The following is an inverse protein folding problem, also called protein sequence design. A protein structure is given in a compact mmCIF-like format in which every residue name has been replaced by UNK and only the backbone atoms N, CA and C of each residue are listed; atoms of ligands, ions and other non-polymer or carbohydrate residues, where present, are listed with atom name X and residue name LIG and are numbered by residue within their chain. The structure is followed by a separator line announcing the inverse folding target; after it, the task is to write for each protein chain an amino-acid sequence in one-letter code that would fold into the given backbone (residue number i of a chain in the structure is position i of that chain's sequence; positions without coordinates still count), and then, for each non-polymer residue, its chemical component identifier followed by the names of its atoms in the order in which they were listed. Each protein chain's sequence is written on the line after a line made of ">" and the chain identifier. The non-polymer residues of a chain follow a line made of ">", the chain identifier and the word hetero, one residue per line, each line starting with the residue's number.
data_IF_057794822596
#
_entry.id   IF_057794822596
#
_cell.length_a   1.000
_cell.length_b   1.000
_cell.length_c   1.000
_cell.angle_alpha   90.00
_cell.angle_beta   90.00
_cell.angle_gamma   90.00
#
_symmetry.space_group_name_H-M   'P 1'
#
loop_
_entity.id
_entity.type
_entity.pdbx_description
1 polymer ?
#
# COMPACT_ATOMS: atom_id res chain seq x y z
N UNK A 1 23.92 -16.65 -20.41
CA UNK A 1 22.49 -16.99 -20.23
C UNK A 1 21.68 -17.28 -19.13
N UNK A 2 21.47 -16.02 -18.57
CA UNK A 2 20.61 -16.39 -16.74
C UNK A 2 18.98 -17.28 -17.21
N UNK A 3 18.78 -17.95 -16.53
CA UNK A 3 18.14 -19.46 -17.09
C UNK A 3 16.66 -18.91 -17.31
N UNK A 4 16.23 -18.11 -18.39
CA UNK A 4 14.44 -18.18 -18.29
C UNK A 4 13.60 -18.68 -17.53
N UNK A 5 13.75 -19.62 -17.43
CA UNK A 5 12.99 -21.09 -16.82
C UNK A 5 12.78 -20.76 -15.64
N UNK A 6 14.29 -20.09 -14.76
CA UNK A 6 13.97 -20.35 -13.27
C UNK A 6 13.47 -18.72 -12.60
N UNK A 7 13.21 -18.06 -13.53
CA UNK A 7 12.47 -17.06 -13.54
C UNK A 7 11.13 -17.10 -13.66
N UNK A 8 10.25 -17.90 -14.50
CA UNK A 8 9.17 -18.56 -14.46
C UNK A 8 8.56 -19.41 -13.38
N UNK A 9 9.67 -20.06 -13.02
CA UNK A 9 9.22 -20.95 -12.23
C UNK A 9 9.18 -20.41 -10.68
N UNK A 10 9.75 -19.39 -10.32
CA UNK A 10 9.66 -18.80 -9.40
C UNK A 10 8.41 -18.05 -8.63
N UNK A 11 7.76 -17.87 -9.96
CA UNK A 11 6.38 -17.28 -9.64
C UNK A 11 4.75 -18.20 -10.12
N UNK A 12 5.32 -19.63 -10.07
CA UNK A 12 4.09 -20.24 -9.67
C UNK A 12 2.84 -20.13 -8.68
N UNK A 13 1.73 -19.62 -8.68
CA UNK A 13 0.75 -19.09 -8.19
C UNK A 13 0.14 -20.68 -7.69
N UNK A 14 -0.05 -21.23 -6.62
CA UNK A 14 -0.44 -22.40 -6.47
C UNK A 14 -2.49 -22.14 -6.52
N UNK A 15 -2.76 -23.18 -7.04
CA UNK A 15 -4.27 -23.36 -7.50
C UNK A 15 -4.53 -24.47 -6.34
N UNK A 16 -5.96 -24.17 -5.71
CA UNK A 16 -6.80 -24.60 -4.77
C UNK A 16 -7.91 -24.88 -5.20
N UNK A 17 -8.67 -25.95 -4.90
CA UNK A 17 -9.92 -26.51 -5.41
C UNK A 17 -11.08 -26.46 -4.75
N UNK A 18 -11.95 -25.70 -4.63
CA UNK A 18 -13.05 -25.72 -3.69
C UNK A 18 -14.09 -27.01 -3.93
N UNK A 19 -14.62 -27.68 -3.10
CA UNK A 19 -15.66 -28.46 -3.25
C UNK A 19 -17.16 -27.70 -3.02
N UNK A 20 -18.06 -27.77 -3.59
CA UNK A 20 -19.20 -27.06 -3.40
C UNK A 20 -20.49 -27.79 -3.78
N UNK A 21 -21.92 -27.89 -3.56
CA UNK A 21 -22.64 -28.37 -3.85
C UNK A 21 -22.83 -28.24 -5.56
N UNK A 22 -22.42 -26.97 -6.15
CA UNK A 22 -22.72 -26.65 -7.17
C UNK A 22 -21.38 -27.41 -8.64
N UNK A 23 -20.56 -28.29 -7.76
CA UNK A 23 -19.18 -28.54 -8.45
C UNK A 23 -17.85 -28.27 -7.79
N UNK A 24 -17.08 -28.75 -8.72
CA UNK A 24 -15.30 -28.52 -8.22
C UNK A 24 -15.25 -26.79 -9.00
N UNK A 25 -14.66 -25.89 -8.46
CA UNK A 25 -13.90 -24.89 -9.06
C UNK A 25 -12.42 -24.40 -8.62
N UNK A 26 -11.48 -24.21 -8.89
CA UNK A 26 -10.10 -24.32 -9.58
C UNK A 26 -9.89 -22.40 -9.10
N UNK A 27 -9.11 -22.13 -8.29
CA UNK A 27 -9.43 -20.68 -8.00
C UNK A 27 -7.28 -20.82 -7.70
N UNK A 28 -6.78 -19.49 -8.33
CA UNK A 28 -5.36 -19.18 -7.67
C UNK A 28 -5.78 -19.03 -6.50
N UNK A 29 -4.66 -19.00 -5.68
CA UNK A 29 -4.49 -18.72 -4.51
C UNK A 29 -4.76 -17.01 -3.76
N UNK A 30 -4.46 -16.29 -4.59
CA UNK A 30 -4.92 -14.41 -4.79
C UNK A 30 -6.60 -14.60 -4.87
N UNK A 31 -7.06 -15.12 -6.25
CA UNK A 31 -8.12 -15.00 -6.24
C UNK A 31 -9.23 -16.00 -5.39
N UNK A 32 -8.69 -16.76 -4.79
CA UNK A 32 -9.23 -17.70 -3.79
C UNK A 32 -9.30 -16.23 -2.52
N UNK A 33 -8.34 -15.92 -2.05
CA UNK A 33 -8.05 -14.71 -0.76
C UNK A 33 -8.95 -13.77 -0.79
N UNK A 34 -9.16 -13.09 -2.41
CA UNK A 34 -10.21 -11.80 -2.62
C UNK A 34 -11.56 -12.58 -2.49
N UNK A 35 -12.25 -13.32 -2.51
CA UNK A 35 -13.29 -13.83 -1.90
C UNK A 35 -13.65 -13.60 -0.67
N UNK A 36 -12.20 -13.55 0.38
CA UNK A 36 -12.58 -13.15 1.22
C UNK A 36 -12.20 -11.71 1.74
N UNK A 37 -12.30 -11.12 0.50
CA UNK A 37 -12.36 -9.49 0.94
C UNK A 37 -10.79 -8.90 1.00
N UNK A 38 -9.58 -10.03 0.75
CA UNK A 38 -8.08 -9.88 0.87
C UNK A 38 -7.67 -9.58 -0.41
N UNK A 39 -7.22 -8.01 -0.23
CA UNK A 39 -5.93 -7.92 -1.66
C UNK A 39 -4.80 -7.84 -0.91
N UNK A 40 -3.68 -8.43 -2.05
CA UNK A 40 -2.16 -8.57 -1.26
C UNK A 40 -1.82 -6.89 -2.34
N UNK A 41 -0.87 -6.05 -1.72
CA UNK A 41 -0.22 -5.10 -2.54
C UNK A 41 1.42 -5.34 -2.21
N UNK A 42 1.48 -6.05 -2.72
CA UNK A 42 3.30 -6.97 -2.99
C UNK A 42 4.47 -6.03 -3.69
N UNK A 43 5.61 -6.16 -3.52
CA UNK A 43 6.35 -5.60 -4.23
C UNK A 43 6.65 -3.89 -4.95
N UNK A 44 7.04 -3.56 -5.99
CA UNK A 44 6.98 -2.20 -6.13
C UNK A 44 5.91 -1.79 -6.90
N UNK A 45 5.61 -0.31 -6.61
CA UNK A 45 4.45 0.39 -6.70
C UNK A 45 4.65 0.88 -8.20
N UNK A 46 4.05 0.01 -8.97
CA UNK A 46 3.52 0.75 -10.03
C UNK A 46 2.57 0.69 -10.67
N UNK A 47 2.31 1.59 -12.14
CA UNK A 47 1.15 1.71 -12.64
C UNK A 47 0.09 0.42 -12.95
N UNK A 48 0.92 -1.35 -13.34
CA UNK A 48 -0.01 -2.37 -13.63
C UNK A 48 -0.51 -2.48 -12.28
N UNK A 49 0.62 -2.44 -10.72
CA UNK A 49 -0.04 -2.75 -9.63
C UNK A 49 -1.40 -1.90 -9.45
N UNK A 50 -1.28 -0.74 -9.61
CA UNK A 50 -1.78 0.67 -9.17
C UNK A 50 -3.63 -0.05 -9.71
N UNK A 51 -3.60 -0.31 -11.21
CA UNK A 51 -4.51 -0.26 -11.49
C UNK A 51 -5.18 -1.74 -11.20
N UNK A 52 -4.58 -2.57 -11.07
CA UNK A 52 -5.06 -4.40 -9.99
C UNK A 52 -5.50 -4.25 -8.91
N UNK A 53 -4.73 -2.97 -8.21
CA UNK A 53 -5.08 -2.89 -6.56
C UNK A 53 -6.79 -1.88 -6.73
N UNK A 54 -6.74 -0.62 -7.61
CA UNK A 54 -8.05 -0.23 -7.83
C UNK A 54 -9.38 -0.96 -8.46
N UNK A 55 -8.53 -2.02 -9.40
CA UNK A 55 -10.01 -3.02 -9.76
C UNK A 55 -10.38 -4.13 -8.90
N UNK A 56 -9.83 -4.43 -8.17
CA UNK A 56 -9.90 -5.41 -6.99
C UNK A 56 -10.77 -4.36 -5.67
N UNK A 57 -10.49 -2.81 -5.55
CA UNK A 57 -11.47 -2.32 -3.95
C UNK A 57 -12.51 -2.09 -5.04
N UNK A 58 -12.48 -1.90 -6.37
CA UNK A 58 -14.02 -1.48 -7.05
C UNK A 58 -14.91 -2.75 -7.00
N UNK A 59 -14.52 -3.47 -7.68
CA UNK A 59 -15.27 -4.80 -7.27
C UNK A 59 -15.43 -5.00 -6.05
N UNK A 60 -14.48 -5.73 -5.16
CA UNK A 60 -15.53 -5.73 -3.64
C UNK A 60 -16.10 -4.73 -3.35
N UNK A 61 -16.17 -3.55 -3.40
CA UNK A 61 -17.30 -2.48 -3.31
C UNK A 61 -18.55 -3.26 -4.37
N UNK A 62 -18.69 -3.19 -5.46
CA UNK A 62 -19.61 -3.64 -6.07
C UNK A 62 -20.37 -4.73 -5.83
N UNK A 63 -19.85 -5.41 -4.75
CA UNK A 63 -20.38 -7.10 -4.88
C UNK A 63 -20.83 -7.15 -3.16
N UNK A 64 -20.02 -6.15 -1.96
CA UNK A 64 -20.70 -5.76 -0.94
C UNK A 64 -20.12 -4.44 -0.13
N UNK A 65 -20.50 -3.33 -0.71
CA UNK A 65 -20.53 -1.81 0.13
C UNK A 65 -20.55 -1.82 1.34
N UNK A 66 -21.10 -2.80 2.50
CA UNK A 66 -20.81 -2.75 4.35
C UNK A 66 -19.84 -3.60 4.62
N UNK A 67 -19.52 -4.26 3.81
CA UNK A 67 -18.38 -5.33 4.15
C UNK A 67 -17.21 -4.68 4.14
N UNK A 68 -16.34 -4.83 5.30
CA UNK A 68 -14.87 -4.15 5.36
C UNK A 68 -13.78 -5.15 4.24
N UNK A 69 -12.72 -4.31 3.57
CA UNK A 69 -11.26 -4.54 2.71
C UNK A 69 -10.36 -4.85 3.56
N UNK A 70 -9.70 -6.16 3.47
CA UNK A 70 -8.46 -5.74 3.53
C UNK A 70 -7.28 -5.80 2.63
N UNK A 71 -6.43 -4.62 3.09
CA UNK A 71 -5.42 -4.62 2.42
C UNK A 71 -3.95 -4.94 2.48
N UNK A 72 -3.21 -6.24 2.37
CA UNK A 72 -1.96 -6.61 3.04
C UNK A 72 -1.17 -6.24 2.43
N UNK A 73 -0.11 -5.44 2.94
CA UNK A 73 0.96 -4.60 2.57
C UNK A 73 2.40 -5.17 2.81
N UNK A 74 2.92 -5.79 1.43
CA UNK A 74 4.73 -6.03 1.69
C UNK A 74 5.15 -5.00 0.21
N UNK A 75 5.68 -3.75 0.55
CA UNK A 75 5.94 -3.19 -0.27
C UNK A 75 6.88 -2.38 0.21
N UNK A 76 8.61 -2.15 -1.16
CA UNK A 76 9.02 -1.06 -0.62
C UNK A 76 8.54 0.06 -1.05
N UNK A 77 7.39 0.45 -1.78
CA UNK A 77 6.95 1.58 -2.33
C UNK A 77 6.99 1.66 -3.93
N UNK A 78 7.09 2.69 -4.28
CA UNK A 78 7.09 2.95 -5.79
C UNK A 78 6.97 4.37 -6.45
N UNK A 79 6.41 4.74 -7.42
CA UNK A 79 5.58 5.39 -8.14
C UNK A 79 4.63 6.33 -7.16
N UNK A 80 5.00 7.37 -7.32
CA UNK A 80 3.95 8.18 -6.28
C UNK A 80 2.55 8.52 -6.65
N UNK A 81 2.56 9.23 -8.11
CA UNK A 81 1.28 8.72 -9.07
C UNK A 81 0.33 7.76 -8.76
N UNK A 82 0.86 6.56 -9.28
CA UNK A 82 0.31 5.55 -8.76
C UNK A 82 0.07 4.72 -7.40
N UNK A 83 0.83 5.58 -6.38
CA UNK A 83 0.22 5.38 -4.95
C UNK A 83 -0.56 6.39 -4.73
N UNK A 84 -0.52 7.07 -5.05
CA UNK A 84 -2.21 8.45 -5.28
C UNK A 84 -3.31 7.34 -6.02
N UNK A 85 -3.13 7.28 -6.79
CA UNK A 85 -4.64 6.23 -7.69
C UNK A 85 -5.08 5.57 -6.33
N UNK A 86 -4.20 4.31 -5.87
CA UNK A 86 -4.64 3.63 -4.90
C UNK A 86 -5.13 4.33 -4.11
N UNK A 87 -4.67 5.36 -3.30
CA UNK A 87 -5.02 6.16 -2.04
C UNK A 87 -6.64 6.60 -2.23
N UNK A 88 -6.47 7.70 -3.78
CA UNK A 88 -8.02 8.29 -3.91
C UNK A 88 -9.05 7.04 -3.92
N UNK A 89 -8.92 5.71 -4.21
CA UNK A 89 -9.62 5.00 -4.46
C UNK A 89 -10.17 4.27 -3.29
N UNK A 90 -9.50 3.77 -2.23
CA UNK A 90 -9.50 3.78 -0.61
C UNK A 90 -10.11 4.67 -0.25
N UNK A 91 -10.22 6.20 -0.45
CA UNK A 91 -10.90 6.97 0.06
C UNK A 91 -12.31 7.18 -0.74
N UNK A 92 -12.68 6.90 -1.89
CA UNK A 92 -13.66 7.26 -3.05
C UNK A 92 -14.93 5.82 -2.29
N UNK A 93 -14.21 4.54 -2.16
CA UNK A 93 -15.06 3.26 -2.10
C UNK A 93 -15.72 3.72 -0.58
N UNK A 94 -17.34 2.99 -0.16
CA UNK A 94 -17.53 2.98 0.41
C UNK A 94 -17.47 2.46 2.04
N UNK A 95 -16.75 0.82 1.60
CA UNK A 95 -16.62 0.41 2.76
C UNK A 95 -15.15 0.27 3.56
N UNK A 96 -14.98 0.26 4.53
CA UNK A 96 -13.94 0.51 5.29
C UNK A 96 -12.66 -0.42 4.54
N UNK A 97 -11.22 0.40 4.83
CA UNK A 97 -10.31 -0.26 4.90
C UNK A 97 -9.51 -0.98 5.77
N UNK A 98 -8.94 -2.27 6.01
CA UNK A 98 -8.43 -2.02 6.93
C UNK A 98 -7.01 -2.71 6.32
N UNK A 99 -5.60 -1.85 6.82
CA UNK A 99 -4.31 -1.82 6.52
C UNK A 99 -3.39 -3.06 7.18
N UNK A 100 -2.78 -3.47 6.46
CA UNK A 100 -1.64 -4.88 7.43
C UNK A 100 -0.68 -4.92 6.82
N UNK A 101 0.25 -4.40 7.64
CA UNK A 101 1.95 -4.41 7.12
C UNK A 101 2.42 -6.28 7.62
N UNK A 102 3.43 -6.47 6.69
CA UNK A 102 3.32 -7.90 6.36
C UNK A 102 4.69 -7.89 6.09
N UNK A 103 5.90 -7.93 6.98
CA UNK A 103 7.16 -7.66 6.08
C UNK A 103 7.60 -6.44 6.28
N UNK A 104 7.44 -5.48 5.14
CA UNK A 104 8.32 -4.13 5.18
C UNK A 104 6.51 -3.55 4.25
N UNK A 105 6.59 -2.43 4.76
CA UNK A 105 5.95 -0.76 4.28
C UNK A 105 6.70 0.25 4.28
N UNK A 106 7.47 0.60 3.42
CA UNK A 106 8.39 1.65 3.04
C UNK A 106 7.48 2.56 2.14
N UNK A 107 7.81 3.91 2.15
CA UNK A 107 7.68 5.00 1.34
C UNK A 107 6.04 4.95 1.05
N UNK A 108 5.67 4.95 -0.47
CA UNK A 108 4.77 4.85 -0.62
C UNK A 108 3.66 3.73 -0.25
N UNK A 109 4.34 2.37 0.52
CA UNK A 109 3.76 1.74 0.83
C UNK A 109 3.33 1.76 2.34
N UNK A 110 4.29 2.50 3.24
CA UNK A 110 3.87 3.22 4.42
C UNK A 110 2.59 4.00 4.50
N UNK A 111 2.80 5.33 3.02
CA UNK A 111 1.76 5.98 2.91
C UNK A 111 0.64 5.38 2.59
N UNK A 112 0.50 4.30 1.96
CA UNK A 112 -1.10 3.39 2.20
C UNK A 112 -1.68 2.55 3.20
N UNK A 113 -0.64 2.21 4.07
CA UNK A 113 -0.39 1.70 5.57
C UNK A 113 -1.23 3.05 6.00
N UNK A 114 -0.86 4.00 6.41
CA UNK A 114 -1.47 5.11 7.11
C UNK A 114 -2.79 4.99 6.51
N UNK A 115 -3.44 5.29 5.34
CA UNK A 115 -4.51 5.36 4.79
C UNK A 115 -5.44 4.48 4.76
N UNK A 116 -5.48 3.51 5.50
CA UNK A 116 -6.62 2.70 6.19
C UNK A 116 -7.57 3.73 6.77
N UNK A 117 -8.72 2.76 7.13
CA UNK A 117 -9.91 3.25 8.13
C UNK A 117 -9.36 3.48 9.40
N UNK A 118 -9.33 4.75 10.09
CA UNK A 118 -8.86 5.14 11.91
C UNK A 118 -9.58 3.77 12.27
N UNK A 119 -8.60 3.23 13.56
CA UNK A 119 -8.73 2.43 14.40
C UNK A 119 -8.60 0.85 13.97
N UNK A 120 -8.49 0.86 12.12
CA UNK A 120 -8.35 -0.23 11.45
C UNK A 120 -6.98 -0.80 10.42
N UNK A 121 -5.64 0.24 11.01
CA UNK A 121 -4.30 -0.07 10.60
C UNK A 121 -3.33 -0.61 11.37
N UNK A 122 -2.96 -1.76 10.83
CA UNK A 122 -2.27 -3.08 11.46
C UNK A 122 -0.83 -3.23 10.97
N UNK A 123 0.31 -3.48 11.83
CA UNK A 123 1.57 -4.11 11.99
C UNK A 123 1.75 -5.52 12.25
N UNK A 124 2.36 -6.63 11.31
CA UNK A 124 2.71 -7.64 12.50
C UNK A 124 3.90 -7.00 13.55
N UNK A 125 4.75 -7.78 14.16
CA UNK A 125 5.34 -7.14 15.09
C UNK A 125 6.65 -7.16 14.16
N UNK A 126 7.44 -8.04 13.83
CA UNK A 126 8.58 -7.57 13.18
C UNK A 126 8.96 -7.29 11.67
N UNK A 127 8.02 -6.83 11.49
CA UNK A 127 7.38 -5.68 9.72
C UNK A 127 8.16 -4.79 10.23
N UNK A 128 9.10 -3.81 9.33
CA UNK A 128 9.49 -2.71 8.94
C UNK A 128 8.69 -1.52 8.36
N UNK A 129 8.65 -0.77 8.83
CA UNK A 129 8.06 0.78 8.47
C UNK A 129 8.97 1.74 8.19
N UNK A 130 9.06 2.73 6.91
CA UNK A 130 10.02 3.59 6.38
C UNK A 130 9.00 4.27 5.55
N UNK A 131 9.16 5.74 6.08
CA UNK A 131 8.91 7.23 5.49
C UNK A 131 9.89 7.74 5.39
N UNK A 132 10.11 8.89 3.82
CA UNK A 132 10.63 9.09 3.43
C UNK A 132 9.99 10.26 2.57
N UNK A 133 10.52 11.24 2.32
CA UNK A 133 10.10 12.27 0.68
C UNK A 133 10.00 12.19 -0.54
N UNK A 134 9.54 12.34 -1.25
CA UNK A 134 9.95 11.95 -2.80
C UNK A 134 11.00 12.19 -3.36
N UNK A 135 11.45 11.20 -3.99
CA UNK A 135 12.69 11.21 -5.02
C UNK A 135 12.85 11.71 -6.21
N UNK A 136 12.90 12.32 -7.18
CA UNK A 136 12.55 12.60 -8.23
C UNK A 136 14.17 12.76 -8.83
N UNK A 137 14.60 12.44 -10.47
CA UNK A 137 16.00 13.01 -11.09
C UNK A 137 15.25 13.85 -12.07
N UNK A 138 16.21 14.50 -12.98
CA UNK A 138 15.48 15.52 -14.45
C UNK A 138 16.65 15.64 -14.78
N UNK A 139 16.50 15.23 -16.33
CA UNK A 139 17.30 16.08 -17.41
C UNK A 139 16.66 16.86 -18.28
N UNK A 140 17.19 17.87 -19.00
CA UNK A 140 16.56 18.79 -19.52
C UNK A 140 16.88 20.18 -19.71
N UNK A 141 16.11 21.04 -20.58
CA UNK A 141 16.59 22.23 -20.47
C UNK A 141 16.07 22.62 -19.15
N UNK A 142 16.98 24.33 -18.73
CA UNK A 142 16.71 24.68 -17.28
C UNK A 142 15.25 24.93 -17.45
N UNK A 143 13.91 25.56 -18.22
CA UNK A 143 12.99 25.87 -17.87
C UNK A 143 12.09 24.34 -17.43
N UNK A 144 12.18 23.09 -18.34
CA UNK A 144 12.01 21.77 -18.06
C UNK A 144 12.27 21.49 -16.67
N UNK A 145 13.41 21.73 -16.20
CA UNK A 145 14.16 21.16 -14.64
C UNK A 145 13.36 21.81 -14.04
N UNK A 146 13.31 23.13 -13.92
CA UNK A 146 11.75 23.86 -13.32
C UNK A 146 10.81 23.66 -12.69
N UNK A 147 10.17 23.64 -13.88
CA UNK A 147 8.50 22.85 -14.17
C UNK A 147 8.86 21.46 -13.73
N UNK A 148 9.32 20.76 -13.09
CA UNK A 148 9.50 19.28 -13.16
C UNK A 148 10.00 19.55 -11.25
N UNK A 149 10.66 20.01 -11.06
CA UNK A 149 11.09 20.85 -9.83
C UNK A 149 9.87 21.19 -8.85
N UNK A 150 9.57 22.01 -9.08
CA UNK A 150 8.23 22.62 -9.05
C UNK A 150 6.88 21.98 -8.81
N UNK A 151 6.82 20.50 -9.57
CA UNK A 151 5.49 19.41 -9.52
C UNK A 151 6.27 18.61 -8.56
N UNK A 152 7.48 18.18 -8.05
CA UNK A 152 7.63 17.34 -6.89
C UNK A 152 7.40 17.82 -5.42
N UNK A 153 8.04 19.63 -5.37
CA UNK A 153 7.78 20.10 -4.52
C UNK A 153 5.94 20.26 -4.21
N UNK A 154 5.25 20.24 -5.26
CA UNK A 154 4.05 20.43 -4.79
C UNK A 154 3.12 19.04 -4.12
N UNK A 155 3.87 18.05 -5.15
CA UNK A 155 3.72 16.53 -4.07
C UNK A 155 4.31 16.18 -3.26
N UNK A 156 5.22 16.84 -2.84
CA UNK A 156 6.00 16.38 -1.27
C UNK A 156 5.22 17.22 -0.06
N UNK A 157 4.65 18.73 -1.00
CA UNK A 157 3.32 19.19 0.11
C UNK A 157 2.05 18.39 0.24
N UNK A 158 1.57 18.12 -0.82
CA UNK A 158 0.69 17.30 -0.74
C UNK A 158 0.54 15.59 0.30
N UNK A 159 1.67 15.14 -0.03
CA UNK A 159 2.26 13.87 0.80
C UNK A 159 1.80 14.00 2.37
N UNK A 160 2.92 15.21 2.52
CA UNK A 160 2.89 15.66 4.26
C UNK A 160 1.56 16.10 4.86
N UNK A 161 0.58 16.94 4.20
CA UNK A 161 -0.74 17.06 4.38
C UNK A 161 -1.24 15.44 4.45
N UNK A 162 -1.66 14.36 3.72
CA UNK A 162 -2.09 13.35 3.91
C UNK A 162 -1.53 12.52 5.20
N UNK A 163 -0.14 12.46 5.17
CA UNK A 163 0.27 11.94 5.91
C UNK A 163 0.03 12.49 7.91
N UNK A 164 -0.42 14.23 7.67
CA UNK A 164 -0.86 14.62 8.58
C UNK A 164 -2.37 14.47 9.04
N UNK A 165 -3.22 14.18 7.99
CA UNK A 165 -4.64 14.28 8.02
C UNK A 165 -4.45 12.66 8.95
N UNK A 166 -4.20 12.10 8.77
CA UNK A 166 -3.82 10.24 9.03
C UNK A 166 -3.20 9.88 10.30
N UNK A 167 -2.07 10.67 10.72
CA UNK A 167 -1.23 10.07 11.74
C UNK A 167 -1.67 11.16 13.12
N UNK A 168 -2.27 12.62 13.46
CA UNK A 168 -2.85 12.94 13.39
C UNK A 168 -1.25 14.40 14.09
N UNK A 169 -0.57 14.15 13.52
CA UNK A 169 0.97 15.00 13.47
C UNK A 169 0.43 16.32 12.52
N UNK A 170 0.97 17.45 13.26
CA UNK A 170 0.97 18.79 12.47
C UNK A 170 2.29 18.26 11.23
N UNK A 171 1.31 19.32 10.28
CA UNK A 171 3.04 18.98 8.88
C UNK A 171 4.06 19.16 9.22
N UNK A 172 4.22 19.98 9.98
CA UNK A 172 6.02 20.13 9.99
C UNK A 172 6.35 19.02 11.21
N UNK A 173 6.02 18.16 12.03
CA UNK A 173 6.59 17.03 12.07
C UNK A 173 6.41 16.06 11.45
N UNK A 174 5.29 15.95 10.63
CA UNK A 174 5.89 15.23 9.02
C UNK A 174 6.89 15.53 8.49
N UNK A 175 6.61 16.33 7.86
CA UNK A 175 8.00 17.42 6.94
C UNK A 175 9.28 16.73 7.70
N UNK A 176 9.74 16.94 8.62
CA UNK A 176 11.08 16.65 9.81
C UNK A 176 11.34 14.86 9.80
N UNK A 177 10.26 14.51 9.73
CA UNK A 177 10.13 13.02 9.82
C UNK A 177 10.53 12.36 8.47
N UNK A 178 9.90 12.82 7.40
CA UNK A 178 10.06 12.34 6.25
C UNK A 178 11.61 12.94 5.48
N UNK A 179 12.01 13.82 6.42
CA UNK A 179 13.41 14.91 5.21
C UNK A 179 14.52 13.44 4.72
N UNK A 180 14.65 12.62 5.49
CA UNK A 180 15.44 11.63 5.11
C UNK A 180 14.61 10.02 5.50
N UNK A 181 15.44 8.96 5.37
CA UNK A 181 14.81 7.94 5.79
C UNK A 181 14.57 7.51 7.08
N UNK A 182 13.56 7.42 7.46
CA UNK A 182 13.43 7.17 8.69
C UNK A 182 12.35 5.84 9.04
N UNK A 183 13.08 4.83 9.33
CA UNK A 183 13.02 3.24 9.57
C UNK A 183 12.36 3.50 11.05
N UNK A 184 10.98 2.50 11.43
CA UNK A 184 10.57 2.14 12.49
C UNK A 184 10.31 1.03 12.99
N UNK A 185 10.20 0.49 13.78
CA UNK A 185 9.50 -0.85 14.17
C UNK A 185 8.29 -0.88 14.36
N UNK A 186 7.24 -1.85 14.53
CA UNK A 186 5.40 -1.56 14.26
C UNK A 186 5.50 -0.31 15.32
N UNK A 187 6.15 -0.70 17.05
CA UNK A 187 5.75 -0.40 17.76
C UNK A 187 6.24 1.54 17.80
N UNK A 188 7.16 1.87 17.09
CA UNK A 188 7.54 2.75 17.29
C UNK A 188 6.57 3.67 15.96
N UNK A 189 6.03 2.56 14.58
CA UNK A 189 5.32 3.01 13.86
C UNK A 189 3.84 3.46 14.67
N UNK A 190 3.00 2.67 15.37
CA UNK A 190 1.90 2.90 16.05
C UNK A 190 2.24 3.73 16.79
N UNK A 191 3.45 4.10 17.73
CA UNK A 191 3.41 5.92 18.70
C UNK A 191 3.70 6.95 17.73
N UNK A 192 3.74 6.67 16.14
CA UNK A 192 3.71 7.67 15.35
C UNK A 192 2.90 8.36 14.79
N UNK A 193 2.09 7.01 15.10
CA UNK A 193 0.39 7.42 14.04
C UNK A 193 -0.05 6.91 13.21
N UNK A 194 1.44 6.44 12.17
CA UNK A 194 1.34 5.61 11.17
C UNK A 194 0.01 4.39 11.01
N UNK A 195 0.12 3.82 12.19
CA UNK A 195 -0.81 2.36 12.44
C UNK A 195 -1.46 2.63 14.01
N UNK A 196 -2.82 1.68 13.95
CA UNK A 196 -3.91 2.05 15.27
C UNK A 196 -3.40 0.44 16.26
N UNK A 197 -2.81 -0.73 15.38
CA UNK A 197 -2.12 -1.57 16.80
C UNK A 197 -1.16 -2.40 15.94
N UNK A 198 -0.58 -3.07 17.10
CA UNK A 198 0.71 -4.31 16.64
C UNK A 198 -0.25 -5.44 16.77
N UNK A 199 -0.34 -6.44 16.13
CA UNK A 199 -1.18 -7.69 15.81
C UNK A 199 0.22 -8.72 15.78
N UNK A 200 -0.42 -9.48 16.90
CA UNK A 200 0.48 -10.93 17.18
C UNK A 200 -0.49 -12.16 16.49
N UNK A 201 -1.99 -11.99 16.66
CA UNK A 201 -2.27 -13.28 16.17
C UNK A 201 -3.61 -12.96 15.26
N UNK A 202 -3.73 -13.30 14.72
CA UNK A 202 -5.66 -12.89 14.12
C UNK A 202 -6.60 -13.62 14.92
N UNK A 203 -7.62 -12.22 14.77
CA UNK A 203 -8.40 -12.40 15.81
C UNK A 203 -9.40 -13.28 15.11
#
# INVERSE_FOLDING_TARGET
>A
MTNKLSEYMSNLVPMVVEQSNKGERAYDIYSRLLKERIIFLTGQINDNVASLVTAQLLFLEAEDPKKEIYLYINSPGGLVTAGLGIYDTMQYIKPDISTLCIGQAASMGSFLLSAGTKGKRFSLPNSRIMVHQPSAGFQGQATDIEIHANEVLSLKKRLNEIYSKHTGKSVEEIKTALERDNFMTADTAKSFGLIDEVVEKRS
#
